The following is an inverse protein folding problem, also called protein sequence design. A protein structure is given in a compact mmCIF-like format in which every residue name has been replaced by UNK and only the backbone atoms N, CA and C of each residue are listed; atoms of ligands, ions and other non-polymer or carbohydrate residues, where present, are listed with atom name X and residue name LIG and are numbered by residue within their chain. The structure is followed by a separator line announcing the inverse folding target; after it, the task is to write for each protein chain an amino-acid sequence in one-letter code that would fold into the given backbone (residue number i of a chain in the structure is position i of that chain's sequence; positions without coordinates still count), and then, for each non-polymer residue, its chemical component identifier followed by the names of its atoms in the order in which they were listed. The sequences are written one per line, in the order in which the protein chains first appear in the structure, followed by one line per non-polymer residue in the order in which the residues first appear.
data_IF_360902633890
#
_entry.id   IF_360902633890
#
_cell.length_a   1.000
_cell.length_b   1.000
_cell.length_c   1.000
_cell.angle_alpha   90.00
_cell.angle_beta   90.00
_cell.angle_gamma   90.00
#
_symmetry.space_group_name_H-M   'P 1'
#
loop_
_entity.id
_entity.type
_entity.pdbx_description
1 polymer ?
#
# COMPACT_ATOMS: atom_id res chain seq x y z
N UNK A 1 10.71 -25.92 -13.73
CA UNK A 1 11.04 -25.15 -11.96
C UNK A 1 12.69 -25.24 -11.88
N UNK A 2 13.22 -26.54 -11.98
CA UNK A 2 14.62 -26.83 -11.82
C UNK A 2 15.49 -26.25 -12.31
N UNK A 3 15.27 -26.36 -14.09
CA UNK A 3 16.24 -25.75 -15.01
C UNK A 3 16.63 -24.18 -14.79
N UNK A 4 15.44 -23.54 -14.22
CA UNK A 4 15.33 -21.91 -13.93
C UNK A 4 16.28 -21.58 -12.88
N UNK A 5 16.12 -22.46 -11.83
CA UNK A 5 16.85 -22.15 -10.29
C UNK A 5 18.31 -22.80 -10.25
N UNK A 6 18.50 -23.42 -11.54
CA UNK A 6 19.74 -23.91 -11.15
C UNK A 6 20.65 -22.96 -12.35
N UNK A 7 19.94 -22.13 -13.78
CA UNK A 7 20.51 -21.26 -14.31
C UNK A 7 20.75 -20.15 -13.98
N UNK A 8 19.59 -19.56 -13.30
CA UNK A 8 19.84 -18.33 -12.21
C UNK A 8 20.74 -17.94 -10.56
N UNK A 9 20.56 -19.56 -10.21
CA UNK A 9 21.62 -19.56 -8.89
C UNK A 9 20.39 -18.87 -8.10
N UNK A 10 18.59 -19.68 -8.19
CA UNK A 10 18.21 -19.10 -7.85
C UNK A 10 17.70 -20.69 -6.22
N UNK A 11 16.71 -20.59 -5.06
CA UNK A 11 16.20 -21.29 -4.26
C UNK A 11 14.93 -21.30 -4.42
N UNK A 12 14.12 -22.23 -4.11
CA UNK A 12 12.38 -22.14 -4.16
C UNK A 12 11.39 -22.57 -5.34
N UNK A 13 10.46 -22.04 -5.06
CA UNK A 13 9.49 -21.77 -6.34
C UNK A 13 9.01 -20.88 -6.59
N UNK A 14 8.42 -20.84 -7.95
CA UNK A 14 8.62 -19.20 -9.12
C UNK A 14 8.06 -18.55 -8.32
N UNK A 15 6.56 -18.64 -7.43
CA UNK A 15 6.21 -17.97 -6.52
C UNK A 15 5.85 -18.58 -5.34
N UNK A 16 5.86 -17.56 -4.28
CA UNK A 16 6.65 -17.44 -2.73
C UNK A 16 5.11 -17.55 -2.18
N UNK A 17 4.26 -18.41 -2.60
CA UNK A 17 3.20 -18.40 -1.92
C UNK A 17 1.91 -17.83 -3.10
N UNK A 18 1.01 -17.72 -2.41
CA UNK A 18 -0.66 -17.05 -2.71
C UNK A 18 -0.12 -15.27 -2.74
N UNK A 19 -0.73 -14.58 -3.09
CA UNK A 19 -0.69 -13.32 -3.42
C UNK A 19 -1.56 -13.11 -1.98
N UNK A 20 -1.05 -11.74 -1.67
CA UNK A 20 -1.73 -11.08 -0.71
C UNK A 20 -2.43 -10.29 -0.71
N UNK A 21 -3.63 -9.64 0.26
CA UNK A 21 -4.41 -9.02 -0.36
C UNK A 21 -5.08 -8.38 0.86
N UNK A 22 -5.31 -6.84 1.37
CA UNK A 22 -5.51 -6.41 2.44
C UNK A 22 -6.45 -5.23 2.14
N UNK A 23 -7.62 -5.49 2.79
CA UNK A 23 -8.98 -4.61 2.68
C UNK A 23 -8.73 -3.10 3.27
N UNK A 24 -8.92 -1.99 2.94
CA UNK A 24 -7.97 -0.53 2.83
C UNK A 24 -9.53 0.33 3.16
N UNK A 25 -9.62 1.38 4.60
CA UNK A 25 -10.32 1.89 4.63
C UNK A 25 -9.81 3.07 3.51
N UNK A 26 -10.53 3.89 2.51
CA UNK A 26 -9.99 4.58 1.63
C UNK A 26 -9.78 5.82 2.08
N UNK A 27 -10.74 6.71 2.82
CA UNK A 27 -10.75 7.69 3.38
C UNK A 27 -9.32 8.03 4.39
N UNK A 28 -9.22 6.87 5.25
CA UNK A 28 -8.05 7.07 6.18
C UNK A 28 -6.80 6.78 5.36
N UNK A 29 -6.81 6.02 4.55
CA UNK A 29 -5.45 5.35 4.41
C UNK A 29 -4.85 5.27 3.11
N UNK A 30 -5.54 5.70 2.41
CA UNK A 30 -5.26 5.36 0.86
C UNK A 30 -4.08 6.53 0.05
N UNK A 31 -4.37 7.70 0.88
CA UNK A 31 -2.86 7.95 0.25
C UNK A 31 -1.82 8.08 0.73
N UNK A 32 -1.88 7.62 2.14
CA UNK A 32 -0.77 6.86 2.47
C UNK A 32 0.17 5.27 2.38
N UNK A 33 -0.78 4.97 1.80
CA UNK A 33 -0.89 3.52 0.94
C UNK A 33 -0.01 3.95 -0.12
N UNK A 34 -1.15 4.77 -1.19
CA UNK A 34 -0.20 5.35 -2.64
C UNK A 34 1.31 5.66 -1.51
N UNK A 35 1.86 6.18 -1.01
CA UNK A 35 2.81 7.06 -0.70
C UNK A 35 4.14 5.52 -0.26
N UNK A 36 3.37 4.47 0.20
CA UNK A 36 3.82 3.75 1.01
C UNK A 36 4.43 2.52 -0.48
N UNK A 37 3.76 2.73 -1.09
CA UNK A 37 3.56 1.71 -2.29
C UNK A 37 4.74 3.01 -3.48
N UNK A 38 4.36 3.97 -3.59
CA UNK A 38 5.50 4.59 -4.59
C UNK A 38 7.24 4.84 -3.93
N UNK A 39 6.83 5.00 -3.08
CA UNK A 39 8.43 4.93 -2.53
C UNK A 39 8.86 3.68 -1.87
N UNK A 40 8.73 2.30 -2.10
CA UNK A 40 9.34 1.04 -1.92
C UNK A 40 10.14 1.11 -3.18
N UNK A 41 10.73 1.62 -3.76
CA UNK A 41 11.78 1.49 -4.65
C UNK A 41 13.19 2.69 -4.01
N UNK A 42 12.58 3.50 -3.24
CA UNK A 42 13.46 4.42 -2.74
C UNK A 42 14.25 3.30 -1.75
N UNK A 43 12.88 3.27 -0.96
CA UNK A 43 12.93 2.30 0.45
C UNK A 43 14.29 0.95 0.40
N UNK A 44 13.99 0.48 -0.94
CA UNK A 44 15.24 -0.29 -1.58
C UNK A 44 16.18 -0.06 -1.69
N UNK A 45 16.82 1.03 -2.41
CA UNK A 45 17.86 1.59 -2.73
C UNK A 45 18.14 1.75 -4.04
N UNK A 46 16.78 1.74 -4.74
CA UNK A 46 17.26 1.70 -6.09
C UNK A 46 17.05 2.42 -7.28
N UNK A 47 16.55 3.57 -6.44
CA UNK A 47 16.02 5.17 -6.81
C UNK A 47 16.24 5.93 -5.67
N UNK A 48 17.00 7.30 -5.74
CA UNK A 48 16.93 8.47 -4.95
C UNK A 48 15.39 8.57 -4.75
N UNK A 49 15.13 8.74 -5.39
CA UNK A 49 13.63 9.78 -5.58
C UNK A 49 12.60 8.80 -5.98
N UNK A 50 11.57 9.17 -6.18
CA UNK A 50 9.79 7.85 -6.84
C UNK A 50 9.83 8.67 -8.13
N UNK A 51 10.62 9.89 -8.77
CA UNK A 51 10.26 10.30 -10.11
C UNK A 51 10.92 10.07 -10.80
N UNK A 52 12.53 9.03 -10.23
CA UNK A 52 13.16 8.31 -10.84
C UNK A 52 12.67 6.81 -11.32
N UNK A 53 11.77 6.27 -10.67
CA UNK A 53 11.29 4.87 -10.91
C UNK A 53 10.11 5.01 -12.35
N UNK A 54 10.63 4.66 -12.95
CA UNK A 54 9.58 4.75 -14.59
C UNK A 54 8.48 3.36 -14.21
N UNK A 55 8.65 2.52 -13.37
CA UNK A 55 7.39 1.84 -13.10
C UNK A 55 6.59 1.92 -11.99
N UNK A 56 5.94 3.27 -11.86
CA UNK A 56 5.27 3.55 -10.90
C UNK A 56 3.97 4.69 -11.25
N UNK A 57 2.92 4.72 -10.79
CA UNK A 57 1.66 5.62 -10.56
C UNK A 57 2.10 7.02 -10.20
N UNK A 58 3.63 7.22 -9.97
CA UNK A 58 3.92 8.38 -8.99
C UNK A 58 3.57 9.96 -10.18
N UNK A 59 4.45 9.38 -11.48
CA UNK A 59 4.25 10.27 -12.77
C UNK A 59 2.88 10.75 -13.15
N UNK A 60 2.27 9.75 -12.38
CA UNK A 60 0.33 9.80 -13.34
C UNK A 60 0.16 11.06 -11.79
N UNK A 61 0.47 10.76 -10.84
CA UNK A 61 -0.21 11.28 -9.71
C UNK A 61 0.56 12.22 -8.98
N UNK A 62 2.09 12.74 -9.60
CA UNK A 62 2.59 13.94 -8.95
C UNK A 62 2.74 14.64 -10.34
N UNK A 63 3.00 13.70 -11.78
CA UNK A 63 3.20 14.81 -12.69
C UNK A 63 2.22 15.12 -13.89
N UNK A 64 1.33 14.47 -13.55
CA UNK A 64 0.01 14.70 -14.78
C UNK A 64 0.72 13.50 -15.68
N UNK A 65 1.66 13.10 -16.11
CA UNK A 65 2.64 12.25 -17.07
C UNK A 65 1.41 10.84 -17.44
N UNK A 66 1.21 10.76 -18.73
CA UNK A 66 -0.02 9.63 -19.42
C UNK A 66 1.17 8.90 -19.87
N UNK A 67 1.07 7.82 -19.63
CA UNK A 67 1.43 6.41 -19.83
C UNK A 67 1.62 6.49 -21.17
N UNK A 68 2.77 5.67 -22.07
CA UNK A 68 2.93 5.64 -23.40
C UNK A 68 1.70 5.02 -24.23
N UNK A 69 1.10 3.68 -23.33
CA UNK A 69 -0.48 3.14 -23.48
C UNK A 69 -1.44 3.84 -23.32
N UNK A 70 -1.88 5.36 -23.34
CA UNK A 70 -3.02 5.89 -22.55
C UNK A 70 -2.84 5.98 -20.89
N UNK A 71 -3.83 6.85 -20.72
CA UNK A 71 -4.44 6.87 -19.73
C UNK A 71 -4.93 6.25 -18.77
N UNK A 72 -4.27 5.16 -18.21
CA UNK A 72 -4.91 3.72 -17.71
C UNK A 72 -5.77 3.54 -16.20
N UNK A 73 -4.78 4.63 -15.22
CA UNK A 73 -4.74 5.39 -13.92
C UNK A 73 -6.28 5.79 -14.16
N UNK A 74 -7.33 5.11 -12.93
CA UNK A 74 -8.55 5.79 -12.70
C UNK A 74 -8.22 6.80 -11.07
N UNK A 75 -8.40 8.05 -11.67
CA UNK A 75 -8.20 8.90 -9.97
C UNK A 75 -9.01 8.48 -8.96
N UNK A 76 -8.79 7.77 -8.10
CA UNK A 76 -9.54 7.53 -6.80
C UNK A 76 -10.10 8.93 -6.22
N UNK A 77 -11.33 8.82 -5.13
CA UNK A 77 -12.07 10.09 -4.88
C UNK A 77 -11.28 10.53 -3.98
N UNK A 78 -10.42 10.25 -2.97
CA UNK A 78 -9.43 10.53 -2.19
C UNK A 78 -8.32 11.74 -2.69
N UNK A 79 -8.00 10.99 -3.95
CA UNK A 79 -6.96 11.63 -4.37
C UNK A 79 -7.95 12.86 -5.21
N UNK A 80 -9.29 13.08 -5.74
CA UNK A 80 -10.01 13.81 -6.72
C UNK A 80 -9.78 14.96 -5.04
N UNK A 81 -10.05 14.66 -3.88
CA UNK A 81 -10.24 15.64 -2.92
C UNK A 81 -9.10 16.67 -2.83
N UNK A 82 -7.61 16.18 -3.06
CA UNK A 82 -6.57 17.06 -3.04
C UNK A 82 -6.66 18.48 -3.48
N UNK A 83 -7.78 18.70 -4.38
CA UNK A 83 -7.77 19.85 -5.17
C UNK A 83 -8.49 19.90 -6.59
N UNK A 84 -9.16 21.21 -6.98
CA UNK A 84 -10.32 21.42 -7.94
C UNK A 84 -9.81 20.61 -9.52
N UNK A 85 -8.48 21.64 -9.63
CA UNK A 85 -7.44 21.04 -10.72
C UNK A 85 -7.01 19.63 -11.01
N UNK A 86 -6.32 19.53 -12.10
CA UNK A 86 -5.15 18.46 -12.15
C UNK A 86 -3.53 18.73 -11.52
N UNK A 87 -3.34 20.41 -11.64
CA UNK A 87 -2.40 20.88 -10.90
C UNK A 87 -2.38 21.53 -9.73
N UNK A 88 -3.56 22.16 -9.09
CA UNK A 88 -3.87 21.45 -7.52
C UNK A 88 -3.30 19.97 -6.99
N UNK A 89 -4.21 19.32 -7.67
CA UNK A 89 -4.09 17.72 -7.40
C UNK A 89 -2.46 17.40 -7.08
N UNK A 90 -1.98 17.29 -8.04
CA UNK A 90 -0.74 17.23 -8.56
C UNK A 90 0.54 17.58 -7.42
N UNK A 91 0.15 19.06 -7.35
CA UNK A 91 0.96 19.69 -6.14
C UNK A 91 0.71 19.20 -4.71
N UNK A 92 -0.74 19.14 -4.56
CA UNK A 92 -0.84 18.69 -2.86
C UNK A 92 -0.68 17.58 -2.75
N UNK A 93 -0.07 16.37 -4.13
CA UNK A 93 0.38 14.95 -3.87
C UNK A 93 1.38 15.17 -3.60
N UNK A 94 2.40 15.86 -4.19
CA UNK A 94 4.41 15.91 -4.24
C UNK A 94 4.18 16.79 -3.11
N UNK A 95 3.27 17.44 -2.35
CA UNK A 95 3.70 18.03 -0.93
C UNK A 95 3.79 16.98 0.09
N UNK A 96 2.43 15.88 -0.02
CA UNK A 96 2.67 14.50 0.82
C UNK A 96 4.05 13.89 1.34
N UNK A 97 5.11 13.72 -0.26
CA UNK A 97 6.34 12.96 0.15
C UNK A 97 7.59 14.31 1.03
N UNK A 98 7.00 15.36 1.32
CA UNK A 98 8.09 16.88 1.90
C UNK A 98 7.86 15.90 3.35
N UNK A 99 7.33 14.97 4.04
CA UNK A 99 7.58 14.05 4.95
C UNK A 99 8.02 12.88 5.12
N UNK A 100 8.56 12.49 6.15
CA UNK A 100 8.67 11.19 5.88
C UNK A 100 7.29 10.06 6.23
N UNK A 101 7.05 8.91 5.92
CA UNK A 101 5.84 8.09 6.55
C UNK A 101 6.52 8.02 7.74
N UNK A 102 5.29 8.51 8.77
CA UNK A 102 5.34 7.53 10.42
C UNK A 102 6.09 5.94 10.63
N UNK A 103 6.56 5.49 11.31
CA UNK A 103 6.65 4.22 11.60
C UNK A 103 5.63 3.65 12.01
N UNK A 104 5.07 4.23 12.84
CA UNK A 104 3.44 3.38 12.89
C UNK A 104 3.07 2.94 11.54
N UNK A 105 2.80 3.72 10.79
CA UNK A 105 2.07 3.44 9.60
C UNK A 105 2.95 2.91 8.88
N UNK A 106 4.08 2.35 8.55
CA UNK A 106 4.68 1.39 8.18
C UNK A 106 4.58 0.07 8.27
N UNK A 107 4.42 -0.09 9.83
CA UNK A 107 4.54 -1.23 10.71
C UNK A 107 2.88 -1.94 10.61
N UNK A 108 1.96 -1.10 10.45
CA UNK A 108 0.31 -1.05 10.16
C UNK A 108 0.86 -1.73 8.90
N UNK A 109 0.96 -1.29 8.12
CA UNK A 109 1.20 -1.88 6.55
C UNK A 109 1.96 -2.75 6.40
N UNK A 110 2.99 -2.67 6.89
CA UNK A 110 3.32 -4.38 6.93
C UNK A 110 2.65 -5.48 7.38
N UNK A 111 2.32 -5.53 8.60
CA UNK A 111 1.90 -6.34 9.21
C UNK A 111 0.07 -6.24 8.36
N UNK A 112 -0.82 -5.21 8.30
CA UNK A 112 -2.19 -6.16 7.97
C UNK A 112 -1.92 -6.73 6.48
N UNK A 113 -0.79 -6.09 6.06
CA UNK A 113 -0.41 -6.99 4.48
C UNK A 113 -0.13 -8.35 5.00
N UNK A 114 0.58 -8.51 5.70
CA UNK A 114 1.46 -9.62 5.59
C UNK A 114 0.34 -10.71 6.63
N UNK A 115 -0.46 -10.14 7.16
CA UNK A 115 -1.67 -10.96 8.04
C UNK A 115 -2.89 -11.00 7.58
N UNK A 116 -3.11 -10.19 6.33
CA UNK A 116 -4.78 -10.27 5.68
C UNK A 116 -5.33 -9.40 6.20
N UNK A 117 -5.02 -8.73 7.23
CA UNK A 117 -5.93 -7.84 8.22
C UNK A 117 -6.92 -6.99 7.29
N UNK A 118 -7.47 -6.51 7.59
CA UNK A 118 -8.57 -4.55 7.42
C UNK A 118 -7.77 -3.74 8.13
N UNK A 119 -7.28 -2.49 6.85
CA UNK A 119 -6.49 -1.78 7.85
C UNK A 119 -7.16 -0.37 7.72
N UNK A 120 -7.63 0.05 8.83
CA UNK A 120 -9.02 0.97 9.06
C UNK A 120 -8.84 1.10 10.83
N UNK A 121 -10.05 1.89 10.86
CA UNK A 121 -10.31 1.86 12.27
C UNK A 121 -11.41 1.19 12.74
N UNK A 122 -11.17 0.87 13.81
CA UNK A 122 -12.48 -0.23 14.76
C UNK A 122 -13.92 -0.73 13.86
N UNK A 123 -14.63 0.68 13.85
CA UNK A 123 -15.75 0.32 13.39
C UNK A 123 -15.70 -0.27 11.32
N UNK A 124 -14.55 0.19 10.79
CA UNK A 124 -14.40 -0.14 9.34
C UNK A 124 -13.97 -1.80 9.93
N UNK A 125 -13.37 -2.20 10.63
CA UNK A 125 -13.03 -3.39 11.36
C UNK A 125 -14.04 -4.08 11.11
N UNK A 126 -14.93 -3.96 11.92
CA UNK A 126 -16.40 -4.48 12.63
C UNK A 126 -17.14 -4.38 11.29
N UNK A 127 -16.82 -3.80 10.77
CA UNK A 127 -17.96 -4.09 9.02
C UNK A 127 -17.51 -5.18 8.34
N UNK A 128 -16.14 -4.72 7.88
CA UNK A 128 -15.43 -5.92 7.39
C UNK A 128 -15.60 -7.39 7.44
N UNK A 129 -15.40 -7.48 9.32
CA UNK A 129 -16.00 -8.87 9.95
C UNK A 129 -16.88 -9.50 9.02
N UNK A 130 -18.34 -8.59 9.72
CA UNK A 130 -19.36 -8.83 9.76
C UNK A 130 -19.57 -9.14 8.35
N UNK A 131 -18.93 -8.30 6.81
CA UNK A 131 -19.53 -8.83 5.71
C UNK A 131 -18.59 -10.02 5.30
N UNK A 132 -17.48 -10.22 5.88
CA UNK A 132 -16.44 -11.40 5.45
C UNK A 132 -16.77 -12.26 6.19
N UNK A 133 -17.35 -11.97 6.87
CA UNK A 133 -17.60 -13.71 8.04
C UNK A 133 -15.67 -13.96 8.67
N UNK A 134 -15.15 -13.25 8.68
CA UNK A 134 -13.58 -13.33 8.98
C UNK A 134 -12.77 -12.24 9.53
N UNK A 135 -12.30 -12.28 10.57
CA UNK A 135 -11.24 -12.08 11.19
C UNK A 135 -10.92 -10.83 10.51
N UNK A 136 -10.89 -9.80 11.10
CA UNK A 136 -10.30 -8.19 10.16
C UNK A 136 -8.69 -7.67 11.03
N UNK A 137 -8.82 -7.95 12.09
CA UNK A 137 -7.75 -7.90 13.00
C UNK A 137 -6.95 -8.74 13.81
N UNK A 138 -6.01 -8.48 14.58
CA UNK A 138 -5.50 -9.31 15.78
C UNK A 138 -6.46 -9.23 17.01
N UNK A 139 -6.65 -11.13 17.35
CA UNK A 139 -6.98 -10.51 18.42
C UNK A 139 -5.74 -10.49 19.85
N UNK A 140 -6.04 -10.15 20.43
CA UNK A 140 -4.87 -9.77 21.41
C UNK A 140 -4.08 -10.75 22.09
N UNK A 141 -2.87 -11.51 22.22
CA UNK A 141 -2.38 -12.20 22.68
C UNK A 141 -2.42 -12.86 23.87
N UNK A 142 -2.94 -13.64 24.65
CA UNK A 142 -3.05 -14.13 25.68
C UNK A 142 -4.55 -14.63 26.47
N UNK A 143 -4.67 -15.98 27.06
CA UNK A 143 -5.75 -16.24 27.95
C UNK A 143 -5.68 -14.83 29.04
N UNK A 144 -7.00 -14.79 28.68
CA UNK A 144 -7.71 -13.61 29.90
C UNK A 144 -6.76 -14.17 31.59
N UNK A 145 -6.15 -13.16 32.07
CA UNK A 145 -5.94 -13.62 33.33
C UNK A 145 -7.32 -13.93 34.06
N UNK A 146 -7.40 -14.97 34.73
CA UNK A 146 -8.31 -15.41 35.85
C UNK A 146 -8.42 -14.58 37.04
N UNK A 147 -8.79 -13.31 37.30
CA UNK A 147 -8.49 -12.88 38.37
C UNK A 147 -9.12 -13.46 40.01
N UNK A 148 -7.93 -13.95 40.79
CA UNK A 148 -8.98 -15.09 41.47
C UNK A 148 -8.83 -14.30 42.68
#
# INVERSE_FOLDING_TARGET
MQYFNFTYQRSGTLWEGRYRATVVDSEQYLLTLMRYIELNPVRAGRVAHPRDYAWSSYHHNAQGEVGLNGDWITEHREYKRLGRSAEERQGAYRQLFRAALAATDLETIRESTHKGWAMGGDRFKAKIEKLGQRRAASKGVGRPRLDK
#
